data_IF_960974715034
#
_entry.id   IF_960974715034
#
_cell.length_a   1.000
_cell.length_b   1.000
_cell.length_c   1.000
_cell.angle_alpha   90.00
_cell.angle_beta   90.00
_cell.angle_gamma   90.00
#
_symmetry.space_group_name_H-M   'P 1'
#
loop_
_entity.id
_entity.type
_entity.pdbx_description
1 polymer ?
#
# COMPACT_ATOMS: atom_id res chain seq x y z
N UNK A 1 43.41 14.87 59.10
CA UNK A 1 42.87 13.96 58.65
C UNK A 1 42.03 14.27 57.29
N UNK A 2 42.53 13.94 56.32
CA UNK A 2 41.98 14.31 54.82
C UNK A 2 40.83 12.86 54.65
N UNK A 3 39.60 13.03 54.22
CA UNK A 3 38.97 12.21 53.64
C UNK A 3 38.84 12.07 51.75
N UNK A 4 39.97 11.72 51.15
CA UNK A 4 39.25 11.47 49.77
C UNK A 4 37.93 10.60 49.71
N UNK A 5 36.93 11.14 49.10
CA UNK A 5 36.02 10.69 48.54
C UNK A 5 35.96 10.47 47.43
N UNK A 6 35.82 9.29 47.07
CA UNK A 6 36.03 8.80 45.33
C UNK A 6 34.40 8.48 45.03
N UNK A 7 34.03 9.56 43.66
CA UNK A 7 32.96 9.06 43.08
C UNK A 7 33.21 8.16 41.92
N UNK A 8 32.55 7.16 41.97
CA UNK A 8 32.48 6.25 40.98
C UNK A 8 31.47 6.93 39.87
N UNK A 9 32.08 6.84 38.65
CA UNK A 9 30.30 7.33 38.17
C UNK A 9 30.39 5.99 37.30
N UNK A 10 29.62 5.72 37.38
CA UNK A 10 28.42 4.42 36.83
C UNK A 10 28.24 4.83 35.83
N UNK A 11 28.75 4.28 34.17
CA UNK A 11 28.13 4.34 33.48
C UNK A 11 26.70 3.68 33.22
N UNK A 12 25.55 4.00 33.14
CA UNK A 12 24.18 3.74 33.24
C UNK A 12 24.32 3.23 31.55
N UNK A 13 24.49 1.84 30.67
CA UNK A 13 24.11 1.86 29.49
C UNK A 13 22.76 1.99 29.74
N UNK A 14 22.13 2.87 28.80
CA UNK A 14 20.94 2.94 28.06
C UNK A 14 20.55 2.03 27.15
N UNK A 15 20.28 0.80 27.65
CA UNK A 15 19.86 -0.06 26.72
C UNK A 15 18.50 0.87 26.16
N UNK A 16 18.88 1.29 24.98
CA UNK A 16 17.90 1.93 23.73
C UNK A 16 17.34 0.65 23.43
N UNK A 17 16.10 -0.16 24.72
CA UNK A 17 15.32 -1.46 23.70
C UNK A 17 14.14 -0.39 22.67
N UNK A 18 14.26 0.04 21.35
CA UNK A 18 13.45 0.27 20.97
C UNK A 18 12.18 -0.16 21.60
N UNK A 19 11.39 0.36 21.77
CA UNK A 19 9.75 0.25 21.93
C UNK A 19 9.14 0.82 20.71
N UNK A 20 9.09 0.02 19.69
CA UNK A 20 8.41 0.02 18.57
C UNK A 20 7.22 -0.12 18.72
N UNK A 21 6.47 0.01 19.73
CA UNK A 21 5.42 0.18 19.93
C UNK A 21 5.01 1.34 19.37
N UNK A 22 4.49 1.17 18.20
CA UNK A 22 4.33 2.18 17.34
C UNK A 22 2.60 2.63 18.07
N UNK A 23 2.26 3.37 18.75
CA UNK A 23 1.01 3.11 19.25
C UNK A 23 -0.09 3.67 18.06
N UNK A 24 -1.00 2.78 18.53
CA UNK A 24 -2.22 3.02 17.33
C UNK A 24 -2.53 4.76 18.04
N UNK A 25 -2.92 5.22 16.47
CA UNK A 25 -3.00 6.98 16.56
C UNK A 25 -4.51 7.20 16.75
N UNK A 26 -4.73 7.25 18.03
CA UNK A 26 -6.14 7.42 18.39
C UNK A 26 -6.75 8.77 17.87
N UNK A 27 -7.89 8.80 16.63
CA UNK A 27 -8.01 10.07 16.61
C UNK A 27 -9.04 10.50 17.68
N UNK A 28 -8.88 12.09 17.81
CA UNK A 28 -9.57 12.61 18.55
C UNK A 28 -11.02 12.89 18.07
N UNK A 29 -11.86 12.42 20.13
CA UNK A 29 -12.94 12.69 19.54
C UNK A 29 -13.63 13.65 18.62
N UNK A 30 -14.36 13.21 17.60
CA UNK A 30 -14.64 14.24 16.59
C UNK A 30 -14.34 14.73 15.28
N UNK A 31 -13.01 14.36 15.55
CA UNK A 31 -11.90 14.45 14.33
C UNK A 31 -12.08 13.51 13.05
N UNK A 32 -12.22 14.32 11.88
CA UNK A 32 -12.49 13.47 10.68
C UNK A 32 -11.21 13.55 10.02
N UNK A 33 -10.69 12.26 10.59
CA UNK A 33 -9.24 12.21 9.81
C UNK A 33 -9.33 10.24 9.10
N UNK A 34 -8.79 11.01 8.00
CA UNK A 34 -8.78 9.53 7.28
C UNK A 34 -7.59 8.78 7.20
N UNK A 35 -7.33 7.77 7.97
CA UNK A 35 -5.67 6.85 8.35
C UNK A 35 -5.52 6.21 6.81
N UNK A 36 -4.22 6.38 6.47
CA UNK A 36 -3.82 5.41 5.46
C UNK A 36 -2.16 5.04 6.13
N UNK A 37 -2.31 3.34 6.05
CA UNK A 37 -0.75 3.46 6.12
C UNK A 37 -0.20 2.11 5.32
N UNK A 38 1.23 2.70 5.32
CA UNK A 38 1.76 2.08 4.24
C UNK A 38 3.14 1.31 4.66
N UNK A 39 2.87 -0.03 4.67
CA UNK A 39 4.09 -0.98 4.87
C UNK A 39 5.06 -1.70 4.21
N UNK A 40 6.30 -1.80 4.44
CA UNK A 40 7.08 -2.85 4.00
C UNK A 40 7.48 -3.58 4.51
N UNK A 41 7.10 -5.50 3.90
CA UNK A 41 7.56 -6.16 5.06
C UNK A 41 8.74 -7.43 4.10
N UNK A 42 9.74 -7.19 4.82
CA UNK A 42 11.01 -8.23 4.56
C UNK A 42 10.64 -9.49 4.81
N UNK A 43 10.76 -10.43 3.58
CA UNK A 43 10.23 -11.87 3.84
C UNK A 43 11.11 -13.02 2.82
N UNK A 44 11.17 -14.46 3.20
CA UNK A 44 11.56 -14.89 2.46
C UNK A 44 10.65 -15.52 1.31
N UNK A 45 11.26 -14.99 -0.40
CA UNK A 45 10.47 -15.24 -1.77
C UNK A 45 9.87 -15.99 -1.52
N UNK A 46 10.05 -17.30 -1.21
CA UNK A 46 9.15 -18.40 -1.21
C UNK A 46 8.14 -18.21 -0.38
N UNK A 47 7.74 -17.18 0.67
CA UNK A 47 6.88 -17.67 1.71
C UNK A 47 5.94 -16.27 1.35
N UNK A 48 6.52 -15.25 0.54
CA UNK A 48 5.64 -14.27 -0.08
C UNK A 48 4.01 -14.25 -0.33
N UNK A 49 3.80 -15.62 -1.39
CA UNK A 49 2.32 -16.03 -1.50
C UNK A 49 1.70 -16.53 -0.80
N UNK A 50 1.83 -17.03 0.41
CA UNK A 50 1.17 -17.36 1.19
C UNK A 50 1.02 -16.61 1.86
N UNK A 51 1.97 -15.53 2.71
CA UNK A 51 1.48 -14.64 3.14
C UNK A 51 0.46 -13.54 2.77
N UNK A 52 0.68 -12.84 1.41
CA UNK A 52 -0.53 -12.80 0.52
C UNK A 52 -1.90 -13.23 0.97
N UNK A 53 -1.83 -14.23 0.71
CA UNK A 53 -3.17 -15.03 0.69
C UNK A 53 -3.43 -15.24 2.51
N UNK A 54 -2.95 -15.67 3.01
CA UNK A 54 -3.31 -15.46 4.72
C UNK A 54 -3.76 -14.26 5.20
N UNK A 55 -3.44 -13.34 4.79
CA UNK A 55 -3.69 -11.91 4.85
C UNK A 55 -5.25 -11.71 3.81
N UNK A 56 -5.26 -11.93 2.82
CA UNK A 56 -6.56 -11.35 1.75
C UNK A 56 -7.67 -12.69 2.90
N UNK A 57 -7.30 -13.44 3.25
CA UNK A 57 -7.95 -14.65 3.65
C UNK A 57 -8.73 -14.09 4.89
N UNK A 58 -7.59 -13.83 5.68
CA UNK A 58 -8.06 -12.85 7.23
C UNK A 58 -8.74 -11.93 7.37
N UNK A 59 -8.89 -11.36 6.11
CA UNK A 59 -9.50 -9.81 5.31
C UNK A 59 -11.20 -10.23 4.93
N UNK A 60 -10.83 -11.12 4.23
CA UNK A 60 -12.15 -11.41 3.83
C UNK A 60 -12.99 -12.50 4.74
N UNK A 61 -12.84 -13.41 5.30
CA UNK A 61 -13.60 -13.60 6.79
C UNK A 61 -13.74 -13.01 8.01
N UNK A 62 -13.28 -11.13 7.85
CA UNK A 62 -13.56 -10.27 9.12
C UNK A 62 -13.13 -10.76 10.00
N UNK A 63 -11.71 -11.60 10.13
CA UNK A 63 -11.22 -11.55 11.61
C UNK A 63 -10.41 -11.21 12.57
N UNK A 64 -10.46 -9.75 11.95
CA UNK A 64 -10.18 -8.51 12.83
C UNK A 64 -11.23 -7.34 12.77
N UNK A 65 -12.15 -7.65 11.87
CA UNK A 65 -13.15 -6.90 11.95
C UNK A 65 -13.36 -6.55 10.66
N UNK A 66 -14.68 -5.69 10.21
CA UNK A 66 -15.05 -5.17 9.24
C UNK A 66 -14.01 -4.43 7.96
N UNK A 67 -13.50 -5.94 6.85
CA UNK A 67 -12.01 -5.36 6.22
C UNK A 67 -12.76 -5.76 4.58
N UNK A 68 -12.03 -5.17 3.62
CA UNK A 68 -12.46 -5.48 2.25
C UNK A 68 -11.23 -5.06 2.02
N UNK A 69 -10.64 -6.43 0.86
CA UNK A 69 -9.79 -6.47 0.05
C UNK A 69 -9.88 -5.84 -0.97
N UNK A 70 -8.90 -4.19 -1.30
CA UNK A 70 -9.13 -3.43 -2.46
C UNK A 70 -8.18 -4.03 -3.63
N UNK A 71 -7.01 -4.69 -3.44
CA UNK A 71 -6.20 -4.73 -4.48
C UNK A 71 -5.61 -5.40 -4.19
N UNK A 72 -4.80 -7.00 -4.79
CA UNK A 72 -3.71 -7.76 -4.65
C UNK A 72 -3.06 -8.12 -5.79
N UNK A 73 -1.51 -7.84 -5.69
CA UNK A 73 -0.86 -8.16 -6.85
C UNK A 73 0.33 -8.98 -6.45
N UNK A 74 0.81 -9.60 -7.42
CA UNK A 74 2.28 -10.52 -7.01
C UNK A 74 2.79 -11.04 -8.44
N UNK A 75 4.14 -10.39 -8.21
CA UNK A 75 4.95 -10.62 -8.95
C UNK A 75 6.28 -11.84 -9.01
N UNK A 76 6.03 -13.30 -9.84
CA UNK A 76 7.12 -13.72 -9.91
C UNK A 76 8.15 -13.79 -10.72
N UNK A 77 8.80 -14.82 -10.44
CA UNK A 77 10.29 -14.89 -10.86
C UNK A 77 11.29 -14.62 -10.19
N UNK A 78 12.32 -14.33 -10.73
CA UNK A 78 13.56 -14.57 -9.50
C UNK A 78 13.75 -13.21 -8.33
N UNK A 79 12.81 -12.08 -8.35
CA UNK A 79 12.21 -11.01 -7.13
C UNK A 79 10.93 -11.67 -7.30
N UNK A 80 10.80 -12.02 -6.61
CA UNK A 80 9.64 -12.28 -5.90
C UNK A 80 9.03 -11.57 -5.53
N UNK A 81 7.88 -10.43 -5.67
CA UNK A 81 7.55 -9.37 -4.72
C UNK A 81 5.83 -9.56 -4.66
N UNK A 82 5.05 -9.47 -3.80
CA UNK A 82 3.44 -9.47 -3.67
C UNK A 82 2.96 -7.84 -3.01
N UNK A 83 1.94 -7.56 -3.11
CA UNK A 83 0.98 -6.40 -2.39
C UNK A 83 0.06 -6.90 -1.94
N UNK A 84 -0.69 -6.35 -1.01
CA UNK A 84 -1.96 -6.35 -0.52
C UNK A 84 -2.36 -4.47 -0.27
N UNK A 85 -3.76 -4.43 -0.85
CA UNK A 85 -4.08 -3.37 -0.08
C UNK A 85 -5.85 -3.41 0.66
N UNK A 86 -5.80 -3.38 1.56
CA UNK A 86 -7.36 -3.39 2.61
C UNK A 86 -7.63 -1.99 3.27
N UNK A 87 -8.94 -1.98 3.28
CA UNK A 87 -9.51 -1.29 3.91
C UNK A 87 -10.27 -2.16 5.21
N UNK A 88 -10.30 -1.27 6.55
CA UNK A 88 -10.48 -2.43 7.86
C UNK A 88 -10.59 -1.25 8.65
N UNK A 89 -11.58 -1.96 9.69
CA UNK A 89 -12.15 -1.03 10.88
C UNK A 89 -10.90 -1.21 11.97
N UNK A 90 -11.20 0.30 12.59
CA UNK A 90 -9.60 0.67 12.97
C UNK A 90 -8.72 -0.16 14.07
N UNK A 91 -9.85 -1.24 14.62
CA UNK A 91 -9.30 -2.11 16.04
C UNK A 91 -8.79 -3.33 14.92
N UNK A 92 -8.85 -3.31 13.85
CA UNK A 92 -8.35 -4.32 13.01
C UNK A 92 -6.55 -4.29 12.27
N UNK A 93 -6.46 -2.96 12.54
CA UNK A 93 -4.77 -2.54 12.15
C UNK A 93 -3.84 -2.98 12.18
N UNK A 94 -3.98 -3.00 13.80
CA UNK A 94 -2.31 -3.63 14.45
C UNK A 94 -2.25 -5.44 14.02
N UNK A 95 -3.73 -6.15 14.59
CA UNK A 95 -4.05 -7.18 13.84
C UNK A 95 -3.53 -7.96 13.30
N UNK A 96 -3.84 -7.21 11.82
CA UNK A 96 -3.42 -7.45 10.12
C UNK A 96 -2.02 -7.18 9.75
N UNK A 97 -1.51 -6.34 10.59
CA UNK A 97 -0.68 -5.82 10.29
C UNK A 97 0.36 -6.91 10.79
N UNK A 98 0.41 -7.30 12.33
CA UNK A 98 1.02 -8.20 13.13
C UNK A 98 1.24 -9.67 12.47
N UNK A 99 0.13 -9.67 11.38
CA UNK A 99 -0.38 -11.20 10.50
C UNK A 99 0.59 -11.01 9.60
N UNK A 100 0.71 -9.95 8.90
CA UNK A 100 1.62 -9.49 7.35
C UNK A 100 2.52 -9.75 7.93
N UNK A 101 3.66 -9.61 9.12
CA UNK A 101 4.75 -9.51 9.77
C UNK A 101 5.24 -10.75 9.76
N UNK A 102 4.30 -11.79 10.52
CA UNK A 102 4.95 -12.75 10.82
C UNK A 102 5.76 -13.81 9.75
N UNK A 103 7.11 -14.24 10.35
CA UNK A 103 8.12 -15.37 9.59
C UNK A 103 9.00 -13.86 9.06
N UNK A 104 8.92 -13.02 9.09
CA UNK A 104 9.65 -11.42 8.23
C UNK A 104 9.46 -10.21 9.23
N UNK A 105 10.06 -9.41 8.75
CA UNK A 105 10.30 -7.92 9.42
C UNK A 105 9.58 -6.73 8.86
N UNK A 106 9.47 -5.84 9.61
CA UNK A 106 8.45 -4.84 9.15
C UNK A 106 9.79 -3.87 8.80
N UNK A 107 10.58 -3.98 7.62
CA UNK A 107 11.18 -3.12 7.34
C UNK A 107 10.65 -1.36 7.40
N UNK A 108 9.93 -0.69 7.30
CA UNK A 108 8.96 0.19 7.45
C UNK A 108 7.48 -0.26 7.36
N UNK A 109 7.11 0.79 8.27
CA UNK A 109 5.80 1.55 8.23
C UNK A 109 5.57 3.22 8.21
N UNK A 110 5.09 3.68 7.19
CA UNK A 110 4.44 5.29 7.57
C UNK A 110 2.91 5.04 7.36
N UNK A 111 2.76 6.01 8.23
CA UNK A 111 1.09 6.30 8.72
C UNK A 111 0.86 7.79 8.29
N UNK A 112 -0.12 8.12 7.38
CA UNK A 112 -0.09 9.45 6.91
C UNK A 112 -2.06 9.74 7.43
N UNK A 113 -2.35 10.80 7.99
CA UNK A 113 -3.31 11.29 8.20
C UNK A 113 -4.14 12.23 7.61
N UNK A 114 -5.41 12.10 6.31
CA UNK A 114 -6.23 13.53 5.84
C UNK A 114 -6.92 14.48 6.76
N UNK A 115 -7.02 15.61 7.11
CA UNK A 115 -7.84 16.12 7.42
C UNK A 115 -9.11 16.24 6.80
N UNK A 116 -10.52 15.75 6.62
CA UNK A 116 -11.24 15.65 5.64
C UNK A 116 -12.54 16.77 6.84
N UNK A 117 -12.56 17.57 7.47
CA UNK A 117 -13.06 18.35 8.32
C UNK A 117 -13.97 19.40 7.32
N UNK A 118 -13.06 19.78 6.49
CA UNK A 118 -13.67 20.88 5.51
C UNK A 118 -14.37 20.74 4.38
N UNK A 119 -14.18 19.22 3.90
CA UNK A 119 -15.03 18.68 2.78
C UNK A 119 -15.99 17.95 3.34
N UNK A 120 -16.15 17.59 4.86
CA UNK A 120 -17.35 17.44 5.52
C UNK A 120 -18.37 18.08 5.10
N UNK A 121 -17.87 19.49 6.17
CA UNK A 121 -18.44 21.15 6.20
C UNK A 121 -18.68 21.07 4.47
N UNK A 122 -18.25 21.09 4.01
CA UNK A 122 -18.81 21.64 2.25
C UNK A 122 -19.88 20.53 2.20
N UNK A 123 -19.71 19.50 1.97
CA UNK A 123 -21.19 18.40 1.57
C UNK A 123 -21.90 18.50 2.08
N UNK A 124 -22.05 18.71 3.63
CA UNK A 124 -23.11 19.48 4.36
C UNK A 124 -23.70 20.54 3.72
N UNK A 125 -23.20 21.31 3.73
CA UNK A 125 -24.02 22.74 3.18
C UNK A 125 -24.47 22.52 2.07
N UNK A 126 -23.59 21.76 1.20
CA UNK A 126 -24.68 21.63 -0.12
C UNK A 126 -25.59 20.91 -0.20
N UNK A 127 -25.84 19.88 0.93
CA UNK A 127 -26.84 19.04 0.98
C UNK A 127 -27.99 19.76 1.40
N UNK A 128 -27.57 20.68 2.26
CA UNK A 128 -28.65 21.69 3.44
C UNK A 128 -29.34 22.61 2.19
N UNK A 129 -28.53 23.24 1.41
CA UNK A 129 -28.92 23.77 0.54
C UNK A 129 -29.96 23.88 -0.54
N UNK A 130 -29.16 22.47 -1.10
CA UNK A 130 -30.24 21.56 -2.25
C UNK A 130 -31.30 20.94 -1.80
N UNK A 131 -31.78 20.68 -0.22
CA UNK A 131 -32.61 20.25 0.18
C UNK A 131 -33.63 21.10 0.51
N UNK A 132 -33.17 22.22 1.10
CA UNK A 132 -34.07 23.62 1.12
C UNK A 132 -34.50 24.03 -0.56
N UNK A 133 -33.68 24.31 -1.50
CA UNK A 133 -34.07 24.88 -2.73
C UNK A 133 -34.96 23.53 -3.22
N UNK A 134 -34.92 22.30 -2.84
CA UNK A 134 -36.05 21.34 -3.16
C UNK A 134 -37.00 21.88 -2.69
N UNK A 135 -37.27 21.96 -1.42
CA UNK A 135 -38.97 21.64 -1.00
C UNK A 135 -39.41 23.35 -1.34
N UNK A 136 -38.44 24.40 -1.58
CA UNK A 136 -39.13 25.44 -2.19
C UNK A 136 -39.77 25.15 -3.43
N UNK A 137 -38.68 24.51 -4.39
CA UNK A 137 -39.88 24.09 -5.69
C UNK A 137 -40.92 23.08 -5.37
N UNK A 138 -40.88 21.96 -4.68
CA UNK A 138 -41.98 21.22 -4.56
C UNK A 138 -43.18 21.88 -4.50
N UNK A 139 -42.88 22.90 -3.30
CA UNK A 139 -43.57 23.75 -2.81
C UNK A 139 -44.58 25.05 -4.24
N UNK A 140 -44.05 25.36 -4.90
CA UNK A 140 -44.43 25.91 -5.84
C UNK A 140 -45.29 25.42 -6.94
N UNK A 141 -44.73 23.59 -7.12
CA UNK A 141 -45.51 23.05 -8.32
C UNK A 141 -46.62 22.14 -7.39
N UNK A 142 -47.14 22.52 -6.02
CA UNK A 142 -48.92 22.31 -5.53
C UNK A 142 -49.20 23.69 -5.98
N UNK A 143 -49.01 24.72 -6.22
CA UNK A 143 -50.25 25.98 -6.81
C UNK A 143 -51.03 25.58 -8.06
N UNK A 144 -52.09 25.81 -8.05
CA UNK A 144 -52.99 25.49 -8.96
C UNK A 144 -52.73 26.51 -10.08
N UNK A 145 -52.14 27.46 -10.07
CA UNK A 145 -52.30 28.80 -10.88
C UNK A 145 -51.23 28.64 -11.93
N UNK A 146 -50.05 28.30 -12.19
CA UNK A 146 -49.32 27.74 -12.55
C UNK A 146 -49.02 27.81 -14.30
N UNK A 147 -48.55 28.23 -15.28
CA UNK A 147 -48.31 27.80 -16.40
C UNK A 147 -47.88 27.23 -17.10
N UNK A 148 -48.06 26.17 -18.02
CA UNK A 148 -47.52 24.81 -18.32
C UNK A 148 -45.51 25.06 -18.20
N UNK A 149 -45.42 26.49 -18.84
CA UNK A 149 -43.93 26.49 -19.20
C UNK A 149 -43.07 26.61 -18.04
N UNK A 150 -43.99 27.44 -17.18
CA UNK A 150 -43.07 27.43 -15.37
C UNK A 150 -43.21 25.77 -14.93
N UNK A 151 -44.30 25.27 -14.72
CA UNK A 151 -44.00 23.99 -14.11
C UNK A 151 -43.28 23.07 -15.09
N UNK A 152 -42.93 23.13 -16.53
CA UNK A 152 -41.73 22.79 -17.08
C UNK A 152 -40.01 22.95 -16.49
N UNK A 153 -40.18 24.69 -16.58
CA UNK A 153 -39.00 25.02 -16.21
C UNK A 153 -38.81 24.35 -14.54
N UNK A 154 -39.50 23.94 -13.34
CA UNK A 154 -39.72 24.05 -12.38
C UNK A 154 -39.31 22.26 -12.45
N UNK A 155 -40.16 21.46 -13.13
CA UNK A 155 -39.72 20.24 -13.10
C UNK A 155 -38.08 19.93 -13.34
N UNK A 156 -37.44 20.71 -14.49
CA UNK A 156 -36.33 20.31 -14.94
C UNK A 156 -35.26 20.96 -13.59
N UNK A 157 -35.52 22.29 -13.29
CA UNK A 157 -34.55 22.26 -12.33
C UNK A 157 -35.03 21.47 -10.91
N UNK A 158 -35.90 21.02 -10.83
CA UNK A 158 -35.77 20.25 -9.53
C UNK A 158 -35.16 18.54 -9.77
N UNK A 159 -35.48 18.10 -11.24
CA UNK A 159 -34.08 16.77 -11.81
C UNK A 159 -32.52 17.66 -11.15
N UNK A 160 -32.66 18.38 -11.67
CA UNK A 160 -31.18 18.77 -11.51
C UNK A 160 -30.76 18.96 -9.99
N UNK A 161 -31.72 19.51 -9.32
CA UNK A 161 -31.54 19.36 -7.90
C UNK A 161 -31.23 18.26 -6.89
N UNK A 162 -32.47 17.13 -7.73
CA UNK A 162 -32.17 15.41 -7.29
C UNK A 162 -30.91 15.10 -7.68
N UNK A 163 -30.06 15.13 -8.77
CA UNK A 163 -29.11 14.54 -9.25
C UNK A 163 -27.94 15.09 -8.48
N UNK A 164 -28.15 16.40 -7.86
CA UNK A 164 -26.69 16.96 -6.91
C UNK A 164 -27.29 16.20 -5.64
N UNK A 165 -28.08 16.43 -5.01
CA UNK A 165 -28.79 15.65 -3.72
C UNK A 165 -28.10 13.83 -3.98
N UNK A 166 -28.20 13.33 -5.00
CA UNK A 166 -27.20 12.12 -5.24
C UNK A 166 -26.09 12.16 -5.16
N UNK A 167 -25.18 13.03 -5.62
CA UNK A 167 -23.90 13.34 -5.48
C UNK A 167 -23.45 13.50 -4.49
N UNK A 168 -23.89 14.48 -3.56
CA UNK A 168 -23.54 15.12 -2.37
C UNK A 168 -23.66 13.68 -1.61
N UNK A 169 -24.98 13.29 -1.49
CA UNK A 169 -25.20 11.86 -0.39
C UNK A 169 -23.97 10.94 -0.98
N UNK A 170 -23.79 10.47 -2.32
CA UNK A 170 -22.21 9.77 -2.24
C UNK A 170 -21.11 10.06 -1.97
N UNK A 171 -20.73 11.43 -1.71
CA UNK A 171 -19.53 12.05 -1.21
C UNK A 171 -19.77 12.04 0.19
N UNK A 172 -20.63 12.40 0.66
CA UNK A 172 -21.16 11.81 2.26
C UNK A 172 -20.67 10.69 2.53
N UNK A 173 -21.31 9.79 2.05
CA UNK A 173 -20.91 8.12 2.18
C UNK A 173 -19.26 7.85 2.13
N UNK A 174 -18.72 8.32 0.94
CA UNK A 174 -17.25 7.72 0.79
C UNK A 174 -16.17 8.96 1.73
N UNK A 175 -16.81 9.61 2.32
CA UNK A 175 -16.07 10.87 3.41
C UNK A 175 -16.28 9.78 4.78
N UNK A 176 -17.40 9.40 4.53
CA UNK A 176 -17.66 8.84 6.01
C UNK A 176 -16.76 7.12 6.15
N UNK A 177 -16.61 6.69 5.07
CA UNK A 177 -16.55 5.37 4.79
C UNK A 177 -14.59 5.71 5.23
N UNK A 178 -13.87 6.82 4.55
CA UNK A 178 -12.58 7.19 4.84
C UNK A 178 -12.13 7.01 6.30
N UNK A 179 -13.36 7.74 7.29
CA UNK A 179 -13.03 8.28 8.34
C UNK A 179 -13.32 7.05 9.28
N UNK A 180 -14.27 6.48 9.26
CA UNK A 180 -14.72 5.29 9.66
C UNK A 180 -14.07 3.70 9.44
N UNK A 181 -13.05 4.18 8.43
CA UNK A 181 -12.19 2.88 8.55
C UNK A 181 -10.80 3.75 7.90
N UNK A 182 -9.63 2.41 8.14
CA UNK A 182 -7.99 2.75 7.50
C UNK A 182 -7.66 1.85 6.74
N UNK A 183 -6.98 2.50 5.96
CA UNK A 183 -6.52 2.46 4.42
C UNK A 183 -4.91 1.66 4.83
N UNK A 184 -4.62 0.15 4.54
CA UNK A 184 -3.53 -0.57 4.73
C UNK A 184 -2.96 -1.14 3.55
N UNK A 185 -1.87 -0.82 2.89
CA UNK A 185 -1.18 -0.92 2.09
C UNK A 185 0.26 -1.47 2.59
N UNK A 186 0.37 -3.28 2.52
CA UNK A 186 1.84 -3.95 2.57
C UNK A 186 1.98 -4.55 1.19
N UNK A 187 3.27 -4.23 1.32
CA UNK A 187 4.25 -4.41 0.22
C UNK A 187 5.15 -5.95 0.84
N UNK A 188 5.67 -6.72 -0.01
CA UNK A 188 6.38 -7.73 0.55
C UNK A 188 7.34 -8.00 -0.53
N UNK A 189 8.69 -7.57 0.30
CA UNK A 189 9.78 -7.92 -0.87
C UNK A 189 10.47 -8.87 0.03
N UNK A 190 11.62 -9.90 -1.26
CA UNK A 190 12.69 -10.49 -0.42
C UNK A 190 13.99 -9.95 -0.05
N UNK A 191 14.50 -10.26 1.04
CA UNK A 191 15.44 -9.57 2.03
C UNK A 191 16.83 -8.94 1.12
N UNK A 192 17.23 -7.75 1.09
CA UNK A 192 18.26 -6.96 0.10
C UNK A 192 19.20 -7.91 -0.53
N UNK A 193 19.37 -8.90 0.55
CA UNK A 193 20.92 -9.71 0.14
C UNK A 193 20.20 -10.85 -0.49
N UNK A 194 19.11 -11.18 -0.93
CA UNK A 194 18.85 -12.37 -1.91
C UNK A 194 18.98 -11.19 -3.29
N UNK A 195 18.61 -10.22 -3.40
CA UNK A 195 19.01 -9.68 -4.90
C UNK A 195 19.96 -9.40 -5.26
N UNK A 196 21.09 -9.21 -4.31
CA UNK A 196 22.39 -8.91 -4.34
C UNK A 196 22.99 -10.61 -5.13
N UNK A 197 22.99 -11.91 -4.13
CA UNK A 197 23.10 -13.15 -4.72
C UNK A 197 22.62 -12.95 -5.69
N UNK A 198 21.50 -13.30 -6.50
CA UNK A 198 20.94 -13.26 -7.56
C UNK A 198 21.21 -12.69 -8.90
N UNK A 199 22.04 -11.53 -8.77
CA UNK A 199 22.67 -10.50 -9.83
C UNK A 199 24.45 -11.66 -9.60
N UNK A 200 24.99 -11.57 -8.83
CA UNK A 200 26.19 -11.69 -8.71
C UNK A 200 26.18 -13.65 -9.52
N UNK A 201 25.21 -14.19 -9.24
CA UNK A 201 24.79 -15.55 -9.28
C UNK A 201 24.89 -15.73 -10.75
N UNK A 202 24.15 -14.41 -11.61
CA UNK A 202 24.09 -14.35 -13.41
C UNK A 202 24.99 -13.34 -13.32
N UNK A 203 26.15 -12.93 -13.48
CA UNK A 203 27.31 -12.70 -13.59
C UNK A 203 28.08 -13.71 -13.62
N UNK A 204 28.54 -14.70 -12.38
CA UNK A 204 29.40 -15.48 -12.45
C UNK A 204 28.99 -16.43 -13.86
N UNK A 205 27.76 -16.99 -14.00
CA UNK A 205 27.62 -17.48 -14.53
C UNK A 205 27.28 -17.78 -16.23
N UNK A 206 26.97 -15.98 -16.94
CA UNK A 206 27.36 -15.08 -17.64
C UNK A 206 28.87 -15.40 -18.43
N UNK A 207 29.90 -15.03 -17.23
CA UNK A 207 31.60 -15.16 -17.31
C UNK A 207 31.99 -16.69 -17.57
N UNK A 208 31.48 -17.41 -17.19
CA UNK A 208 31.41 -18.45 -17.31
C UNK A 208 31.02 -19.55 -18.80
N UNK A 209 30.54 -18.72 -19.19
CA UNK A 209 29.70 -18.79 -20.99
C UNK A 209 30.58 -18.54 -21.61
N UNK A 210 30.70 -17.35 -21.10
CA UNK A 210 32.16 -16.58 -22.23
C UNK A 210 33.15 -16.96 -22.55
N UNK A 211 33.46 -17.52 -21.40
CA UNK A 211 34.92 -18.58 -21.22
C UNK A 211 35.07 -19.70 -21.70
N UNK A 212 34.18 -20.45 -21.52
CA UNK A 212 33.83 -21.94 -21.86
C UNK A 212 33.92 -21.43 -23.84
N UNK A 213 33.26 -20.34 -24.27
CA UNK A 213 33.18 -19.95 -25.65
C UNK A 213 34.50 -19.68 -26.27
N UNK A 214 35.06 -19.11 -25.39
CA UNK A 214 36.18 -18.23 -25.61
C UNK A 214 37.61 -19.46 -26.14
N UNK A 215 37.22 -20.63 -25.02
CA UNK A 215 38.26 -21.46 -25.06
C UNK A 215 37.91 -22.77 -26.41
N UNK A 216 36.57 -22.82 -26.82
CA UNK A 216 36.07 -23.70 -27.95
C UNK A 216 36.54 -23.14 -29.23
N UNK A 217 36.88 -21.40 -28.89
CA UNK A 217 37.11 -21.17 -30.45
C UNK A 217 38.57 -20.99 -30.73
N UNK A 218 39.31 -20.86 -29.65
CA UNK A 218 40.76 -21.25 -29.55
C UNK A 218 41.20 -22.26 -29.94
N UNK A 219 40.59 -23.67 -29.42
CA UNK A 219 40.96 -24.63 -29.80
C UNK A 219 40.31 -25.23 -31.59
N UNK A 220 39.66 -24.74 -31.91
CA UNK A 220 38.90 -25.22 -33.28
C UNK A 220 39.55 -24.10 -34.23
N UNK A 221 40.43 -23.29 -33.88
CA UNK A 221 41.32 -22.21 -34.13
C UNK A 221 42.78 -23.07 -34.58
N UNK A 222 43.01 -23.48 -33.32
CA UNK A 222 44.20 -24.71 -33.31
C UNK A 222 44.84 -25.66 -34.17
N UNK A 223 42.69 -26.32 -34.40
CA UNK A 223 43.14 -27.58 -34.99
C UNK A 223 42.84 -27.44 -36.56
N UNK A 224 42.43 -26.06 -36.93
CA UNK A 224 42.01 -25.33 -38.33
C UNK A 224 44.00 -25.13 -38.47
N UNK A 225 44.21 -24.90 -37.69
CA UNK A 225 46.10 -24.34 -38.45
C UNK A 225 46.44 -25.77 -38.38
N UNK A 226 46.42 -26.76 -37.50
CA UNK A 226 47.42 -27.99 -37.62
C UNK A 226 47.47 -28.75 -39.39
N UNK A 227 46.25 -29.03 -39.61
CA UNK A 227 46.90 -29.60 -41.18
C UNK A 227 47.36 -28.87 -41.89
N UNK A 228 47.34 -27.45 -41.97
CA UNK A 228 48.58 -26.74 -43.20
C UNK A 228 49.94 -26.02 -42.54
N UNK A 229 50.32 -26.42 -41.02
CA UNK A 229 51.82 -26.84 -40.58
C UNK A 229 52.20 -27.99 -41.15
N UNK A 230 51.58 -28.91 -41.13
CA UNK A 230 52.01 -30.41 -41.40
C UNK A 230 52.29 -30.71 -43.24
N UNK A 231 51.67 -29.55 -43.65
CA UNK A 231 51.66 -29.55 -45.41
C UNK A 231 52.96 -28.69 -45.82
N UNK A 232 53.27 -28.08 -44.96
CA UNK A 232 54.43 -27.07 -45.27
C UNK A 232 55.68 -27.59 -44.49
N UNK A 233 55.26 -28.32 -44.08
CA UNK A 233 56.66 -29.15 -43.33
C UNK A 233 57.00 -30.39 -44.83
N UNK A 234 56.71 -30.64 -45.01
CA UNK A 234 56.40 -31.82 -46.17
C UNK A 234 56.96 -31.56 -47.69
N UNK A 235 56.82 -30.25 -48.05
CA UNK A 235 57.56 -29.71 -48.97
C UNK A 235 59.09 -29.29 -48.79
#
# INVERSE_FOLDING_TARGET
MLFLGLVACGRGGQDYAADAAAGAVASPEGAFLAYEHDLRIQLDAKRISERVKAVSEACQSNRFGDCAVLQVGEEGGETRSGSIRVRIAPKGVEPIIALAGEGGDVASRNTHAEDLAQEVADTALTQARLQKEHAQLQAYQQRSDMKVADLLAVSQRMAEIEAGLEQANKDAAQQRRRIDTQLVTMRFEGPAGQRSRSEIGKAVSEFGSIVTTSIAFVIRAVAALLPVGVXXXXX
#
